data_IF_361048115123
#
_entry.id   IF_361048115123
#
_cell.length_a   1.000
_cell.length_b   1.000
_cell.length_c   1.000
_cell.angle_alpha   90.00
_cell.angle_beta   90.00
_cell.angle_gamma   90.00
#
_symmetry.space_group_name_H-M   'P 1'
#
loop_
_entity.id
_entity.type
_entity.pdbx_description
1 polymer ?
#
# COMPACT_ATOMS: atom_id res chain seq x y z
N UNK A 1 2.77 107.17 -243.89
CA UNK A 1 3.21 105.90 -242.77
C UNK A 1 2.28 105.72 -242.08
N UNK A 2 1.42 104.38 -241.89
CA UNK A 2 1.02 103.77 -240.80
C UNK A 2 -0.53 103.35 -240.46
N UNK A 3 -0.88 102.32 -241.82
CA UNK A 3 -2.09 101.43 -241.34
C UNK A 3 -1.72 100.65 -240.43
N UNK A 4 -0.88 100.85 -239.17
CA UNK A 4 -0.49 100.60 -237.86
C UNK A 4 -1.27 100.74 -236.75
N UNK A 5 -2.66 101.28 -237.28
CA UNK A 5 -3.45 101.83 -236.16
C UNK A 5 -4.94 100.69 -236.47
N UNK A 6 -5.31 100.25 -235.51
CA UNK A 6 -6.57 100.15 -235.16
C UNK A 6 -7.26 98.33 -235.96
N UNK A 7 -6.29 97.88 -236.67
CA UNK A 7 -6.67 96.89 -235.38
C UNK A 7 -6.10 96.57 -234.28
N UNK A 8 -5.57 98.05 -234.00
CA UNK A 8 -5.31 98.68 -232.52
C UNK A 8 -7.11 98.27 -231.67
N UNK A 9 -8.07 98.42 -232.60
CA UNK A 9 -9.48 98.36 -232.10
C UNK A 9 -10.42 96.93 -231.91
N UNK A 10 -9.98 96.19 -233.16
CA UNK A 10 -10.35 94.82 -233.03
C UNK A 10 -10.14 93.78 -232.23
N UNK A 11 -8.67 94.29 -231.79
CA UNK A 11 -8.01 93.35 -230.73
C UNK A 11 -8.64 94.15 -229.56
N UNK A 12 -9.16 95.47 -229.46
CA UNK A 12 -9.75 95.92 -228.01
C UNK A 12 -11.17 95.18 -227.79
N UNK A 13 -11.96 94.50 -228.56
CA UNK A 13 -13.19 94.07 -228.27
C UNK A 13 -13.12 92.43 -227.98
N UNK A 14 -11.91 91.20 -228.25
CA UNK A 14 -11.91 90.10 -228.51
C UNK A 14 -11.21 89.96 -226.32
N UNK A 15 -10.32 91.26 -226.24
CA UNK A 15 -10.13 91.70 -225.47
C UNK A 15 -11.10 91.71 -224.22
N UNK A 16 -12.39 92.12 -224.60
CA UNK A 16 -14.05 92.44 -223.14
C UNK A 16 -14.14 90.91 -222.86
N UNK A 17 -14.24 90.46 -224.06
CA UNK A 17 -14.81 88.54 -223.46
C UNK A 17 -13.95 87.78 -222.98
N UNK A 18 -12.48 87.86 -222.72
CA UNK A 18 -11.86 87.18 -222.22
C UNK A 18 -11.73 87.80 -220.95
N UNK A 19 -12.17 88.62 -220.51
CA UNK A 19 -12.42 89.53 -219.28
C UNK A 19 -13.22 88.82 -218.57
N UNK A 20 -14.40 87.86 -218.98
CA UNK A 20 -15.74 87.55 -218.34
C UNK A 20 -15.62 85.95 -218.27
N UNK A 21 -14.55 85.11 -218.60
CA UNK A 21 -13.95 84.01 -218.16
C UNK A 21 -13.12 84.16 -216.84
N UNK A 22 -12.35 84.75 -217.36
CA UNK A 22 -11.80 85.35 -216.38
C UNK A 22 -12.10 85.85 -214.84
N UNK A 23 -13.48 85.91 -215.10
CA UNK A 23 -14.40 86.38 -213.67
C UNK A 23 -14.42 85.05 -212.85
N UNK A 24 -14.79 84.17 -213.71
CA UNK A 24 -15.58 82.84 -212.90
C UNK A 24 -14.57 82.26 -212.13
N UNK A 25 -13.12 82.20 -212.33
CA UNK A 25 -11.95 81.23 -212.24
C UNK A 25 -11.42 82.88 -210.83
N UNK A 26 -12.53 83.54 -210.81
CA UNK A 26 -12.25 84.25 -209.73
C UNK A 26 -12.99 83.68 -208.26
N UNK A 27 -13.53 83.42 -208.81
CA UNK A 27 -14.61 82.42 -207.47
C UNK A 27 -14.10 81.40 -206.67
N UNK A 28 -13.67 80.73 -207.41
CA UNK A 28 -13.13 79.87 -206.89
C UNK A 28 -11.67 79.32 -206.53
N UNK A 29 -11.08 80.42 -206.96
CA UNK A 29 -9.94 80.91 -206.26
C UNK A 29 -9.88 81.84 -205.16
N UNK A 30 -10.99 82.57 -205.13
CA UNK A 30 -11.36 82.86 -203.54
C UNK A 30 -11.90 81.64 -202.32
N UNK A 31 -12.04 80.71 -202.78
CA UNK A 31 -12.93 79.54 -201.48
C UNK A 31 -11.28 78.69 -201.25
N UNK A 32 -10.50 78.87 -202.52
CA UNK A 32 -8.91 78.41 -201.86
C UNK A 32 -8.53 79.37 -201.10
N UNK A 33 -9.04 80.45 -201.50
CA UNK A 33 -8.54 82.07 -200.70
C UNK A 33 -8.82 81.96 -199.39
N UNK A 34 -10.27 81.92 -199.02
CA UNK A 34 -10.69 81.43 -197.52
C UNK A 34 -10.36 80.42 -196.41
N UNK A 35 -9.97 79.67 -197.01
CA UNK A 35 -9.17 78.34 -195.81
C UNK A 35 -8.24 78.45 -195.74
N UNK A 36 -7.23 78.95 -196.72
CA UNK A 36 -5.79 79.77 -197.02
C UNK A 36 -5.73 81.16 -196.18
N UNK A 37 -6.07 81.57 -195.86
CA UNK A 37 -7.05 82.82 -195.23
C UNK A 37 -7.05 82.55 -193.51
N UNK A 38 -8.02 81.73 -193.29
CA UNK A 38 -8.03 81.03 -191.87
C UNK A 38 -7.03 80.42 -191.10
N UNK A 39 -6.07 79.74 -191.98
CA UNK A 39 -4.82 78.65 -191.92
C UNK A 39 -3.57 79.68 -191.49
N UNK A 40 -3.81 80.83 -192.52
CA UNK A 40 -2.64 81.90 -191.97
C UNK A 40 -3.01 83.20 -191.10
N UNK A 41 -4.63 83.31 -190.96
CA UNK A 41 -4.86 83.98 -189.53
C UNK A 41 -4.28 83.19 -188.52
N UNK A 42 -4.44 81.80 -188.54
CA UNK A 42 -3.88 80.96 -187.10
C UNK A 42 -2.94 81.04 -186.91
N UNK A 43 -1.68 81.51 -187.99
CA UNK A 43 -0.13 80.98 -188.24
C UNK A 43 0.17 82.50 -187.66
N UNK A 44 -0.30 83.56 -188.26
CA UNK A 44 -0.04 85.07 -188.07
C UNK A 44 -0.43 84.69 -186.51
N UNK A 45 -1.63 84.69 -185.79
CA UNK A 45 -1.65 85.04 -184.89
C UNK A 45 -0.29 83.50 -183.89
N UNK A 46 -0.29 82.67 -184.20
CA UNK A 46 0.78 82.50 -183.39
C UNK A 46 1.98 83.05 -183.20
N UNK A 47 2.51 83.48 -184.64
CA UNK A 47 3.43 84.85 -184.84
C UNK A 47 3.68 85.67 -184.14
N UNK A 48 2.30 86.36 -183.80
CA UNK A 48 2.21 87.32 -183.01
C UNK A 48 2.68 87.12 -182.03
N UNK A 49 1.80 85.88 -181.37
CA UNK A 49 2.12 85.54 -179.59
C UNK A 49 3.68 85.21 -179.66
N UNK A 50 4.19 84.87 -180.21
CA UNK A 50 5.65 84.12 -179.79
C UNK A 50 6.50 86.12 -180.29
N UNK A 51 5.79 86.94 -181.11
CA UNK A 51 7.01 88.13 -181.22
C UNK A 51 6.78 88.59 -180.44
N UNK A 52 5.00 89.26 -179.57
CA UNK A 52 4.83 89.81 -178.36
C UNK A 52 5.54 88.74 -176.79
N UNK A 53 5.90 87.63 -177.34
CA UNK A 53 6.56 86.76 -175.95
C UNK A 53 7.99 86.99 -176.01
N UNK A 54 8.66 87.15 -176.91
CA UNK A 54 9.86 87.80 -177.05
C UNK A 54 10.11 88.82 -176.81
N UNK A 55 9.46 90.11 -177.55
CA UNK A 55 9.44 91.47 -176.73
C UNK A 55 8.86 91.64 -175.43
N UNK A 56 8.11 90.88 -174.58
CA UNK A 56 7.72 90.82 -173.54
C UNK A 56 8.90 90.43 -172.73
N UNK A 57 9.96 88.94 -173.17
CA UNK A 57 11.04 88.77 -172.24
C UNK A 57 12.28 89.70 -172.85
N UNK A 58 12.29 90.32 -173.83
CA UNK A 58 13.81 91.20 -173.76
C UNK A 58 13.10 92.37 -172.62
N UNK A 59 12.00 93.34 -172.85
CA UNK A 59 11.64 94.06 -171.62
C UNK A 59 11.54 93.65 -170.43
N UNK A 60 11.49 92.27 -170.03
CA UNK A 60 11.93 91.28 -168.21
C UNK A 60 13.38 91.37 -168.31
N UNK A 61 13.96 91.06 -169.39
CA UNK A 61 15.56 91.58 -169.30
C UNK A 61 16.30 92.87 -169.21
N UNK A 62 16.10 93.74 -169.65
CA UNK A 62 15.76 95.10 -169.63
C UNK A 62 15.52 95.84 -168.65
N UNK A 63 14.27 95.49 -168.00
CA UNK A 63 14.03 96.08 -166.67
C UNK A 63 14.66 95.25 -165.50
N UNK A 64 15.35 93.86 -165.73
CA UNK A 64 15.91 93.44 -164.58
C UNK A 64 17.57 93.83 -164.60
N UNK A 65 18.59 94.13 -165.73
CA UNK A 65 19.51 95.20 -165.79
C UNK A 65 19.29 96.13 -165.33
N UNK A 66 18.32 97.20 -165.42
CA UNK A 66 17.72 98.57 -165.15
C UNK A 66 17.84 98.04 -163.42
N UNK A 67 17.04 97.40 -162.91
CA UNK A 67 16.79 96.84 -161.33
C UNK A 67 18.07 96.89 -160.71
N UNK A 68 18.66 96.18 -161.25
CA UNK A 68 20.24 95.88 -161.04
C UNK A 68 20.82 96.94 -160.26
N UNK A 69 21.19 97.46 -162.11
CA UNK A 69 22.01 98.92 -161.50
C UNK A 69 21.31 100.09 -160.70
N UNK A 70 20.07 100.10 -160.84
CA UNK A 70 19.61 101.04 -159.51
C UNK A 70 19.30 99.88 -158.01
N UNK A 71 19.83 99.03 -157.89
CA UNK A 71 19.62 98.38 -156.52
C UNK A 71 21.59 98.51 -156.57
N UNK A 72 22.17 98.68 -157.34
CA UNK A 72 23.82 98.50 -156.86
C UNK A 72 23.94 100.50 -156.29
N UNK A 73 23.64 101.29 -156.91
CA UNK A 73 23.18 102.77 -156.84
C UNK A 73 22.98 102.99 -155.70
N UNK A 74 21.53 102.44 -155.80
CA UNK A 74 20.62 102.36 -154.05
C UNK A 74 21.59 102.03 -153.05
N UNK A 75 22.57 100.61 -153.00
CA UNK A 75 23.46 100.03 -151.83
C UNK A 75 24.53 100.76 -151.75
N UNK A 76 25.26 101.68 -152.58
CA UNK A 76 26.10 103.10 -152.82
C UNK A 76 25.77 103.62 -151.70
N UNK A 77 24.10 104.37 -151.92
CA UNK A 77 23.69 105.54 -151.25
C UNK A 77 22.87 104.93 -149.72
N UNK A 78 23.12 103.62 -149.70
CA UNK A 78 22.83 103.28 -148.15
C UNK A 78 23.71 103.12 -147.27
N UNK A 79 25.13 102.30 -148.32
CA UNK A 79 26.62 102.84 -147.28
C UNK A 79 26.72 104.08 -147.12
N UNK A 80 26.84 104.51 -147.54
CA UNK A 80 27.07 106.24 -147.03
C UNK A 80 26.30 106.69 -146.46
N UNK A 81 25.13 106.47 -146.30
CA UNK A 81 24.12 107.16 -144.89
C UNK A 81 24.20 106.12 -143.91
N UNK A 82 24.41 104.73 -144.09
CA UNK A 82 24.90 104.66 -143.03
C UNK A 82 26.31 104.93 -142.39
N UNK A 83 27.51 105.24 -142.98
CA UNK A 83 29.06 105.67 -142.63
C UNK A 83 28.53 106.82 -141.82
N UNK A 84 27.34 107.84 -142.70
CA UNK A 84 27.39 109.28 -141.92
C UNK A 84 26.65 108.85 -140.44
N UNK A 85 25.46 107.94 -140.36
CA UNK A 85 24.70 107.39 -139.39
C UNK A 85 25.80 107.20 -138.63
N UNK A 86 26.75 106.59 -138.32
CA UNK A 86 27.62 105.98 -137.75
C UNK A 86 28.95 106.55 -137.06
N UNK A 87 29.01 107.67 -137.99
CA UNK A 87 30.21 109.03 -137.47
C UNK A 87 28.99 109.90 -136.38
N UNK A 88 27.37 110.13 -136.92
CA UNK A 88 27.03 110.73 -135.88
C UNK A 88 26.38 110.15 -134.97
N UNK A 89 26.51 108.83 -134.83
CA UNK A 89 26.03 107.81 -133.33
C UNK A 89 27.39 107.99 -132.45
N UNK A 90 28.79 107.95 -133.29
CA UNK A 90 30.03 107.95 -132.55
C UNK A 90 29.84 109.18 -131.58
N UNK A 91 29.48 110.62 -132.35
CA UNK A 91 29.49 112.13 -132.07
C UNK A 91 28.53 111.99 -130.91
N UNK A 92 27.42 111.24 -130.99
CA UNK A 92 26.53 110.89 -129.93
C UNK A 92 26.94 110.62 -128.75
N UNK A 93 27.73 109.51 -128.66
CA UNK A 93 28.12 108.99 -127.78
C UNK A 93 29.25 109.77 -127.06
N UNK A 94 30.10 109.91 -127.61
CA UNK A 94 31.25 111.16 -126.94
C UNK A 94 30.53 111.83 -126.11
N UNK A 95 30.06 112.81 -127.08
CA UNK A 95 29.00 113.98 -126.21
C UNK A 95 28.20 113.28 -124.76
N UNK A 96 27.38 111.99 -125.08
CA UNK A 96 27.14 111.50 -123.87
C UNK A 96 28.04 111.36 -122.86
N UNK A 97 29.50 110.46 -123.11
CA UNK A 97 30.47 109.84 -122.43
C UNK A 97 30.79 111.53 -121.51
N UNK A 98 31.09 112.95 -122.13
CA UNK A 98 31.50 113.90 -122.16
C UNK A 98 30.58 114.41 -120.99
N UNK A 99 29.15 114.20 -120.93
CA UNK A 99 28.24 114.63 -120.14
C UNK A 99 28.58 113.85 -118.90
N UNK A 100 28.13 112.35 -119.30
CA UNK A 100 28.67 111.74 -117.52
C UNK A 100 29.75 112.01 -117.04
N UNK A 101 30.71 111.89 -117.14
CA UNK A 101 32.32 112.50 -117.12
C UNK A 101 31.96 113.82 -116.06
N UNK A 102 31.21 114.66 -116.99
CA UNK A 102 30.92 116.19 -116.22
C UNK A 102 30.34 115.93 -115.30
N UNK A 103 28.89 114.91 -115.26
CA UNK A 103 27.89 114.63 -113.95
C UNK A 103 28.63 113.84 -112.98
N UNK A 104 29.49 113.37 -113.02
CA UNK A 104 30.57 112.74 -111.95
C UNK A 104 31.44 113.64 -111.74
N UNK A 105 32.55 114.22 -112.31
CA UNK A 105 33.01 115.68 -111.82
C UNK A 105 32.17 116.49 -111.04
N UNK A 106 30.55 117.01 -111.18
CA UNK A 106 30.34 117.62 -110.51
C UNK A 106 29.69 116.98 -108.97
N UNK A 107 29.02 115.84 -109.23
CA UNK A 107 29.32 114.79 -108.34
C UNK A 107 30.05 114.84 -107.02
N UNK A 108 31.37 114.73 -107.62
CA UNK A 108 32.61 114.62 -106.34
C UNK A 108 33.08 116.15 -106.14
N UNK A 109 32.97 116.84 -106.95
CA UNK A 109 33.71 118.30 -106.62
C UNK A 109 32.23 119.07 -106.00
N UNK A 110 31.10 118.97 -106.12
CA UNK A 110 30.22 119.44 -105.10
C UNK A 110 30.08 119.32 -104.20
N UNK A 111 30.06 120.05 -102.69
CA UNK A 111 29.91 119.90 -101.62
C UNK A 111 28.34 119.73 -100.87
N UNK A 112 27.68 120.47 -101.47
CA UNK A 112 26.19 119.96 -101.40
C UNK A 112 26.01 118.98 -101.65
N UNK A 113 25.80 118.43 -102.86
CA UNK A 113 25.79 116.62 -103.18
C UNK A 113 26.35 116.04 -102.69
N UNK A 114 27.42 115.88 -101.83
CA UNK A 114 28.59 115.26 -100.91
C UNK A 114 27.64 115.26 -99.69
N UNK A 115 27.22 116.35 -99.33
CA UNK A 115 26.55 116.73 -98.09
C UNK A 115 24.91 116.08 -97.68
N UNK A 116 24.50 116.06 -99.14
CA UNK A 116 22.69 115.22 -99.33
C UNK A 116 23.14 113.87 -99.24
N UNK A 117 24.33 113.27 -100.33
CA UNK A 117 24.50 111.45 -100.27
C UNK A 117 25.09 111.38 -98.76
N UNK A 118 25.59 112.03 -97.93
CA UNK A 118 25.94 111.85 -96.78
C UNK A 118 24.44 111.18 -95.54
N UNK A 119 23.70 112.46 -95.94
CA UNK A 119 22.27 112.80 -95.27
C UNK A 119 21.21 111.30 -95.60
N UNK A 120 21.09 111.54 -97.14
CA UNK A 120 21.01 109.82 -97.63
C UNK A 120 21.60 108.58 -96.80
N UNK A 121 22.54 108.29 -97.00
CA UNK A 121 23.19 107.22 -96.27
C UNK A 121 22.99 107.39 -94.65
N UNK A 122 23.30 108.36 -94.45
CA UNK A 122 22.94 108.30 -92.61
C UNK A 122 21.00 108.11 -92.85
N UNK A 123 20.33 108.45 -93.67
CA UNK A 123 18.99 108.26 -93.29
C UNK A 123 18.31 106.40 -93.51
N UNK A 124 19.33 105.80 -94.74
CA UNK A 124 19.06 104.28 -94.74
C UNK A 124 19.61 103.70 -93.58
N UNK A 125 20.44 103.86 -92.91
CA UNK A 125 21.44 103.64 -91.43
C UNK A 125 20.26 103.79 -90.76
N UNK A 126 19.43 104.80 -90.59
CA UNK A 126 18.54 105.19 -89.37
C UNK A 126 17.05 103.87 -89.88
N UNK A 127 17.09 103.65 -90.89
CA UNK A 127 15.86 102.95 -91.78
C UNK A 127 16.41 101.65 -90.98
N UNK A 128 17.36 101.34 -91.21
CA UNK A 128 17.93 99.85 -91.01
C UNK A 128 17.82 99.13 -89.89
N UNK A 129 18.35 100.69 -89.23
CA UNK A 129 18.05 100.31 -87.21
C UNK A 129 16.83 100.10 -87.30
N UNK A 130 15.61 101.17 -87.36
CA UNK A 130 14.36 100.97 -86.78
C UNK A 130 13.96 99.84 -87.02
N UNK A 131 14.13 99.11 -88.42
CA UNK A 131 14.07 97.95 -88.27
C UNK A 131 14.42 96.58 -87.59
N UNK A 132 15.73 96.89 -87.28
CA UNK A 132 16.53 96.33 -86.48
C UNK A 132 15.56 96.22 -84.64
N UNK A 133 15.52 97.01 -84.18
CA UNK A 133 14.82 97.66 -82.96
C UNK A 133 13.47 96.92 -83.24
N UNK A 134 12.73 97.19 -84.50
CA UNK A 134 10.94 96.10 -84.61
C UNK A 134 11.49 94.75 -84.60
N UNK A 135 12.68 94.08 -85.19
CA UNK A 135 12.83 93.05 -85.12
C UNK A 135 13.24 92.19 -83.20
N UNK A 136 13.84 93.18 -82.88
CA UNK A 136 14.58 92.75 -81.28
C UNK A 136 13.18 92.52 -80.94
N UNK A 137 12.31 93.65 -80.93
CA UNK A 137 10.83 94.20 -79.97
C UNK A 137 9.92 92.63 -80.55
N UNK A 138 9.91 92.55 -81.82
CA UNK A 138 8.91 91.30 -81.58
C UNK A 138 9.87 89.90 -81.57
N UNK A 139 10.98 89.84 -81.41
CA UNK A 139 11.46 88.70 -80.78
C UNK A 139 11.65 88.50 -79.05
N UNK A 140 11.21 89.69 -78.18
CA UNK A 140 11.35 89.89 -77.85
C UNK A 140 9.87 89.27 -76.91
N UNK A 141 8.94 89.49 -77.70
CA UNK A 141 7.17 89.67 -77.46
C UNK A 141 7.18 88.33 -77.78
N UNK A 142 7.71 87.55 -78.61
CA UNK A 142 7.60 86.03 -79.24
C UNK A 142 8.49 85.14 -77.55
N UNK A 143 9.71 85.30 -77.35
CA UNK A 143 9.97 84.94 -76.64
C UNK A 143 8.55 84.95 -75.29
N UNK A 144 8.69 86.18 -74.72
CA UNK A 144 7.94 86.11 -73.23
C UNK A 144 6.26 85.45 -73.64
N UNK A 145 5.89 85.07 -75.05
CA UNK A 145 4.65 84.38 -75.46
C UNK A 145 5.55 83.17 -74.91
N UNK A 146 6.36 82.13 -75.61
CA UNK A 146 7.16 81.15 -75.02
C UNK A 146 6.85 80.95 -73.69
N UNK A 147 7.79 81.69 -72.88
CA UNK A 147 8.47 81.67 -71.64
C UNK A 147 6.70 81.70 -70.60
N UNK A 148 5.51 82.36 -71.08
CA UNK A 148 4.37 82.32 -70.30
C UNK A 148 3.56 80.72 -70.64
N UNK A 149 3.87 80.33 -71.98
CA UNK A 149 3.02 78.76 -72.56
C UNK A 149 3.88 77.80 -71.64
N UNK A 150 4.95 78.29 -71.44
CA UNK A 150 5.84 77.18 -70.76
C UNK A 150 5.70 77.36 -69.05
N UNK A 151 5.43 78.56 -68.47
CA UNK A 151 4.95 78.58 -67.31
C UNK A 151 3.27 77.50 -67.23
N UNK A 152 2.37 78.20 -68.08
CA UNK A 152 1.65 77.65 -68.09
C UNK A 152 0.99 76.24 -68.33
N UNK A 153 2.12 75.42 -68.84
CA UNK A 153 2.39 73.79 -69.07
C UNK A 153 2.93 73.56 -67.65
N UNK A 154 4.17 74.20 -66.97
CA UNK A 154 4.65 73.84 -65.46
C UNK A 154 3.91 73.45 -64.53
N UNK A 155 2.58 74.73 -64.56
CA UNK A 155 1.62 74.83 -63.78
C UNK A 155 1.19 73.17 -63.57
N UNK A 156 0.35 73.36 -64.85
CA UNK A 156 -0.59 72.55 -64.87
C UNK A 156 0.00 70.72 -64.73
N UNK A 157 1.16 70.40 -64.71
CA UNK A 157 2.25 69.36 -65.03
C UNK A 157 2.02 69.11 -63.30
N UNK A 158 2.38 70.35 -62.49
CA UNK A 158 2.57 70.52 -60.76
C UNK A 158 1.20 69.90 -60.19
N UNK A 159 0.25 70.58 -61.01
CA UNK A 159 -1.18 70.47 -60.40
C UNK A 159 -1.62 69.41 -60.77
N UNK A 160 -1.24 68.78 -61.58
CA UNK A 160 -1.30 67.27 -61.74
C UNK A 160 -0.41 66.47 -61.03
N UNK A 161 0.84 66.25 -60.86
CA UNK A 161 1.45 65.75 -59.94
C UNK A 161 1.20 66.06 -58.38
N UNK A 162 0.10 67.04 -57.90
CA UNK A 162 0.04 67.48 -56.76
C UNK A 162 -1.45 66.58 -56.36
N UNK A 163 -2.07 66.68 -57.73
CA UNK A 163 -3.30 65.63 -57.66
C UNK A 163 -3.26 64.42 -57.24
N UNK A 164 -2.10 63.61 -58.03
CA UNK A 164 -1.67 62.09 -58.03
C UNK A 164 -1.39 61.91 -56.79
N UNK A 165 -0.02 62.88 -55.71
CA UNK A 165 0.47 62.91 -54.85
C UNK A 165 -0.85 62.45 -53.32
N UNK A 166 -2.18 63.67 -53.68
CA UNK A 166 -2.90 63.59 -52.94
C UNK A 166 -4.00 62.27 -53.25
N UNK A 167 -4.12 61.51 -53.91
CA UNK A 167 -5.03 60.52 -54.49
C UNK A 167 -3.79 59.05 -53.37
N UNK A 168 -2.66 59.54 -53.92
CA UNK A 168 -1.86 58.44 -53.12
C UNK A 168 -2.25 58.61 -51.47
N UNK A 169 -2.00 59.44 -50.79
CA UNK A 169 -2.08 59.62 -49.21
C UNK A 169 -2.99 59.53 -49.31
N UNK A 170 -4.38 60.11 -49.39
CA UNK A 170 -5.66 59.36 -49.29
C UNK A 170 -5.68 57.68 -49.73
N UNK A 171 -5.03 57.04 -50.31
CA UNK A 171 -4.99 55.69 -50.40
C UNK A 171 -4.29 54.92 -49.08
N UNK A 172 -3.21 55.99 -49.05
CA UNK A 172 -2.06 55.15 -47.62
C UNK A 172 -3.45 55.75 -46.52
N UNK A 173 -4.13 56.38 -45.99
CA UNK A 173 -4.76 57.10 -45.34
C UNK A 173 -5.63 55.93 -45.41
N UNK A 174 -6.54 55.31 -46.11
CA UNK A 174 -7.92 54.46 -46.42
C UNK A 174 -6.73 52.59 -45.99
N UNK A 175 -5.92 52.68 -46.33
CA UNK A 175 -4.96 51.62 -46.04
C UNK A 175 -5.06 51.69 -44.23
N UNK A 176 -4.31 52.97 -43.78
CA UNK A 176 -4.12 52.82 -42.77
C UNK A 176 -5.58 52.89 -41.57
N UNK A 177 -6.57 53.20 -42.15
CA UNK A 177 -8.10 53.41 -41.48
C UNK A 177 -8.05 51.49 -41.21
N UNK A 178 -8.00 50.98 -42.82
CA UNK A 178 -8.66 49.29 -42.76
C UNK A 178 -7.60 48.31 -41.95
N UNK A 179 -6.38 49.27 -41.84
CA UNK A 179 -5.49 48.22 -40.86
C UNK A 179 -5.84 48.61 -39.04
N UNK A 180 -6.48 50.14 -38.65
CA UNK A 180 -6.79 50.17 -37.61
C UNK A 180 -7.91 49.43 -37.08
N UNK A 181 -9.13 49.68 -38.39
CA UNK A 181 -10.48 48.62 -37.89
C UNK A 181 -10.16 47.16 -38.01
N UNK A 182 -8.75 46.37 -38.05
CA UNK A 182 -8.35 44.82 -38.47
C UNK A 182 -8.17 44.95 -37.13
N UNK A 183 -7.20 45.70 -36.97
CA UNK A 183 -6.40 45.89 -35.51
C UNK A 183 -7.55 45.85 -34.01
N UNK A 184 -8.43 46.55 -33.94
CA UNK A 184 -9.61 46.72 -33.19
C UNK A 184 -10.75 45.37 -33.24
N UNK A 185 -10.83 44.82 -34.45
CA UNK A 185 -11.09 43.40 -34.72
C UNK A 185 -10.62 42.21 -34.29
N UNK A 186 -9.18 42.25 -34.13
CA UNK A 186 -8.32 41.48 -33.31
C UNK A 186 -8.90 41.76 -31.86
N UNK A 187 -8.49 42.73 -30.84
CA UNK A 187 -8.76 43.20 -29.73
C UNK A 187 -10.38 42.93 -29.47
N UNK A 188 -11.33 43.18 -29.80
CA UNK A 188 -12.32 42.51 -29.37
C UNK A 188 -12.76 41.53 -29.70
N UNK A 189 -11.70 40.29 -30.56
CA UNK A 189 -12.12 38.44 -30.64
C UNK A 189 -11.26 38.34 -29.32
N UNK A 190 -9.77 38.44 -29.00
CA UNK A 190 -9.23 38.57 -27.73
C UNK A 190 -10.09 38.82 -27.11
N UNK A 191 -10.79 39.78 -26.24
CA UNK A 191 -11.53 40.06 -25.48
C UNK A 191 -12.58 39.29 -25.47
N UNK A 192 -13.20 38.59 -26.71
CA UNK A 192 -14.93 37.69 -26.45
C UNK A 192 -13.64 36.20 -26.06
N UNK A 193 -12.88 35.47 -26.39
CA UNK A 193 -12.03 34.67 -26.41
C UNK A 193 -11.48 34.60 -24.65
N UNK A 194 -11.31 35.82 -24.41
CA UNK A 194 -10.91 35.78 -22.58
C UNK A 194 -12.43 35.59 -21.68
N UNK A 195 -13.38 36.10 -22.34
CA UNK A 195 -14.68 35.53 -21.80
C UNK A 195 -14.99 34.58 -21.50
N UNK A 196 -15.11 33.83 -23.13
CA UNK A 196 -14.94 32.29 -23.52
C UNK A 196 -14.56 31.46 -22.27
N UNK A 197 -13.34 32.19 -22.42
CA UNK A 197 -12.19 30.95 -20.98
C UNK A 197 -12.64 31.32 -19.88
N UNK A 198 -12.94 32.70 -19.71
CA UNK A 198 -13.58 32.65 -17.83
C UNK A 198 -15.15 32.24 -17.91
N UNK A 199 -15.63 31.60 -19.13
CA UNK A 199 -16.96 31.19 -18.11
C UNK A 199 -16.80 29.40 -18.59
N UNK A 200 -16.11 29.24 -19.48
CA UNK A 200 -15.35 27.63 -19.37
C UNK A 200 -15.07 27.46 -17.81
N UNK A 201 -13.89 28.54 -17.56
CA UNK A 201 -13.13 28.48 -16.30
C UNK A 201 -14.55 28.30 -14.97
N UNK A 202 -15.64 28.82 -15.12
CA UNK A 202 -16.60 29.28 -14.10
C UNK A 202 -17.35 27.85 -14.45
N UNK A 203 -17.27 27.35 -15.14
CA UNK A 203 -18.27 26.17 -15.50
C UNK A 203 -17.38 24.96 -14.78
N UNK A 204 -16.06 24.83 -15.33
CA UNK A 204 -15.39 23.45 -14.83
C UNK A 204 -15.53 23.68 -13.24
N UNK A 205 -15.08 25.09 -12.56
CA UNK A 205 -14.59 25.13 -10.89
C UNK A 205 -16.02 25.04 -10.41
N UNK A 206 -17.23 25.31 -10.76
CA UNK A 206 -18.61 24.77 -10.20
C UNK A 206 -18.77 23.05 -10.41
N UNK A 207 -17.94 22.68 -11.72
CA UNK A 207 -18.28 21.00 -12.12
C UNK A 207 -17.32 20.45 -10.90
N UNK A 208 -15.84 21.09 -10.56
CA UNK A 208 -15.10 20.57 -9.46
C UNK A 208 -15.89 21.03 -8.01
N UNK A 209 -16.49 21.88 -7.95
CA UNK A 209 -17.36 22.18 -6.39
C UNK A 209 -17.74 21.19 -6.17
N UNK A 210 -18.71 20.96 -7.35
CA UNK A 210 -20.11 19.54 -6.90
C UNK A 210 -19.11 18.03 -6.73
N UNK A 211 -18.05 17.72 -7.45
CA UNK A 211 -17.13 16.48 -7.21
C UNK A 211 -16.64 16.43 -5.86
N UNK A 212 -16.30 17.87 -5.41
CA UNK A 212 -15.19 18.43 -3.81
C UNK A 212 -16.81 17.44 -3.14
N UNK A 213 -17.90 18.23 -3.59
CA UNK A 213 -19.00 17.65 -2.46
C UNK A 213 -19.84 16.50 -2.57
N UNK A 214 -19.47 16.01 -3.44
CA UNK A 214 -19.81 14.47 -3.71
C UNK A 214 -19.00 13.54 -2.89
N UNK A 215 -17.11 13.95 -3.07
CA UNK A 215 -16.31 13.64 -2.15
C UNK A 215 -16.65 13.71 -0.59
N UNK A 216 -17.04 14.95 -0.12
CA UNK A 216 -17.20 15.35 1.08
C UNK A 216 -18.54 13.79 1.70
N UNK A 217 -19.22 14.40 0.89
CA UNK A 217 -20.93 13.75 0.69
C UNK A 217 -20.76 11.60 1.44
N UNK A 218 -19.82 11.40 0.15
CA UNK A 218 -19.11 9.86 0.06
C UNK A 218 -18.24 9.50 1.22
N UNK A 219 -17.15 10.65 1.74
CA UNK A 219 -16.68 10.28 3.05
C UNK A 219 -17.16 10.15 4.49
N UNK A 220 -18.38 11.10 4.47
CA UNK A 220 -19.30 11.15 5.42
C UNK A 220 -20.00 9.99 5.51
N UNK A 221 -20.45 9.28 4.63
CA UNK A 221 -21.05 8.50 4.58
C UNK A 221 -20.52 7.31 4.57
N UNK A 222 -19.00 7.30 4.38
CA UNK A 222 -18.02 5.88 4.71
C UNK A 222 -17.42 6.11 6.53
N UNK A 223 -17.89 7.41 6.84
CA UNK A 223 -17.52 7.29 8.55
C UNK A 223 -18.61 6.62 8.76
N UNK A 224 -19.78 7.40 8.97
CA UNK A 224 -21.03 6.40 9.36
C UNK A 224 -21.48 4.82 9.27
N UNK A 225 -20.93 4.32 8.01
CA UNK A 225 -21.32 3.09 7.84
C UNK A 225 -19.92 2.57 9.11
N UNK A 226 -18.53 3.24 9.12
CA UNK A 226 -17.63 2.42 9.63
C UNK A 226 -18.14 2.93 11.28
N UNK A 227 -19.12 3.61 11.59
CA UNK A 227 -18.91 3.78 12.88
C UNK A 227 -20.34 2.80 13.19
N UNK A 228 -21.53 2.44 12.18
CA UNK A 228 -22.13 1.26 12.35
C UNK A 228 -21.52 0.08 13.13
N UNK A 229 -20.53 -0.28 11.77
CA UNK A 229 -20.35 -1.26 12.02
C UNK A 229 -19.23 -1.52 13.15
N UNK A 230 -18.45 -0.45 13.78
CA UNK A 230 -18.00 -0.25 15.27
C UNK A 230 -18.96 -1.03 16.04
N UNK A 231 -20.48 0.01 16.27
CA UNK A 231 -21.06 -0.21 17.04
C UNK A 231 -21.56 -1.28 16.83
N UNK A 232 -22.01 -2.15 15.91
CA UNK A 232 -22.41 -3.93 15.87
C UNK A 232 -21.46 -4.71 16.32
N UNK A 233 -20.44 -4.52 15.82
CA UNK A 233 -19.17 -5.20 16.74
C UNK A 233 -19.11 -5.17 17.69
N UNK A 234 -19.36 -4.25 18.64
CA UNK A 234 -19.36 -3.83 20.27
C UNK A 234 -20.38 -4.56 20.52
N UNK A 235 -21.70 -4.65 20.16
CA UNK A 235 -23.12 -5.19 20.46
C UNK A 235 -22.68 -6.88 20.20
N UNK A 236 -22.22 -7.32 19.63
CA UNK A 236 -21.69 -8.60 19.27
C UNK A 236 -20.49 -8.78 20.28
N UNK A 237 -19.75 -8.68 20.80
CA UNK A 237 -18.66 -8.34 21.87
C UNK A 237 -19.45 -8.16 23.10
N UNK A 238 -20.36 -7.60 23.09
CA UNK A 238 -21.30 -7.75 24.66
C UNK A 238 -21.83 -8.97 24.91
N UNK A 239 -23.37 -9.01 24.12
CA UNK A 239 -23.35 -10.55 23.65
C UNK A 239 -22.59 -11.74 23.77
N UNK A 240 -21.29 -11.80 23.41
CA UNK A 240 -20.73 -12.61 23.40
C UNK A 240 -19.96 -12.46 24.81
N UNK A 241 -19.77 -11.55 25.07
CA UNK A 241 -19.17 -11.57 27.15
C UNK A 241 -20.55 -12.05 28.13
N UNK A 242 -21.79 -11.34 27.55
CA UNK A 242 -22.68 -12.29 28.20
C UNK A 242 -23.02 -13.50 28.72
N UNK A 243 -22.97 -14.13 27.26
CA UNK A 243 -23.12 -15.37 27.17
C UNK A 243 -21.61 -16.05 27.87
N UNK A 244 -20.85 -15.61 28.20
CA UNK A 244 -20.06 -16.28 28.29
C UNK A 244 -19.48 -16.33 29.55
N UNK A 245 -20.42 -14.78 30.24
CA UNK A 245 -20.61 -14.90 31.89
C UNK A 245 -21.78 -15.85 32.26
N UNK A 246 -22.68 -15.84 31.46
CA UNK A 246 -23.24 -17.15 31.79
C UNK A 246 -22.80 -18.33 31.76
N UNK A 247 -22.04 -18.52 30.85
CA UNK A 247 -21.71 -20.13 30.64
C UNK A 247 -20.36 -20.16 31.74
N UNK A 248 -19.88 -19.25 32.13
CA UNK A 248 -19.00 -19.51 33.60
C UNK A 248 -19.81 -19.86 34.99
N UNK A 249 -20.86 -19.11 34.60
CA UNK A 249 -22.26 -18.65 35.83
C UNK A 249 -22.32 -20.78 36.07
N UNK A 250 -23.20 -21.01 34.62
CA UNK A 250 -23.65 -22.32 34.69
C UNK A 250 -22.48 -23.53 34.93
N UNK A 251 -21.45 -22.95 34.74
CA UNK A 251 -19.93 -23.64 34.41
C UNK A 251 -19.88 -24.08 36.48
N UNK A 252 -19.57 -22.81 36.95
CA UNK A 252 -19.44 -22.53 38.44
C UNK A 252 -20.63 -23.65 39.30
N UNK A 253 -21.82 -23.48 38.62
CA UNK A 253 -22.98 -24.15 39.45
C UNK A 253 -23.06 -25.66 38.84
N UNK A 254 -21.96 -25.96 38.09
CA UNK A 254 -21.90 -27.18 37.65
C UNK A 254 -21.28 -27.90 38.66
N UNK A 255 -20.07 -27.33 38.90
CA UNK A 255 -18.75 -27.55 39.94
C UNK A 255 -19.05 -27.46 41.03
N UNK A 256 -19.90 -26.31 41.58
CA UNK A 256 -20.45 -26.80 42.85
C UNK A 256 -21.04 -27.76 43.05
N UNK A 257 -22.02 -28.22 42.21
CA UNK A 257 -23.08 -29.29 42.56
C UNK A 257 -22.26 -30.68 42.57
N UNK A 258 -20.65 -30.83 41.57
CA UNK A 258 -19.82 -31.94 42.07
C UNK A 258 -19.21 -31.90 42.87
N UNK A 259 -18.61 -30.42 43.43
CA UNK A 259 -18.28 -30.57 45.11
C UNK A 259 -18.76 -30.84 45.85
N UNK A 260 -20.54 -30.82 45.74
CA UNK A 260 -21.33 -31.18 47.00
C UNK A 260 -21.29 -32.52 47.12
N UNK A 261 -21.49 -32.84 45.32
CA UNK A 261 -21.23 -34.63 45.79
C UNK A 261 -20.15 -35.48 46.39
N UNK A 262 -19.08 -34.77 45.90
CA UNK A 262 -18.09 -35.24 46.72
C UNK A 262 -17.71 -34.55 47.52
N UNK A 263 -18.25 -33.63 48.51
CA UNK A 263 -18.23 -33.51 50.31
C UNK A 263 -19.22 -34.54 51.11
N UNK A 264 -20.70 -34.71 49.67
CA UNK A 264 -21.58 -35.91 50.41
C UNK A 264 -21.50 -36.85 50.30
N UNK A 265 -20.16 -37.84 49.45
CA UNK A 265 -19.24 -39.14 49.58
C UNK A 265 -18.24 -38.82 50.53
N UNK A 266 -17.37 -37.48 50.79
CA UNK A 266 -16.50 -37.58 51.45
C UNK A 266 -17.22 -37.90 52.95
N UNK A 267 -18.42 -37.14 53.15
CA UNK A 267 -19.03 -37.26 54.73
C UNK A 267 -19.17 -38.65 55.10
N UNK A 268 -19.61 -39.48 53.90
CA UNK A 268 -20.70 -40.77 53.71
C UNK A 268 -18.79 -42.00 54.21
N UNK A 269 -17.78 -41.55 53.70
CA UNK A 269 -16.65 -41.89 54.04
C UNK A 269 -15.90 -41.85 55.10
N UNK A 270 -16.41 -40.57 55.78
CA UNK A 270 -15.54 -40.40 56.69
C UNK A 270 -16.16 -41.62 57.90
N UNK A 271 -17.68 -41.49 58.01
CA UNK A 271 -18.67 -42.33 58.50
C UNK A 271 -18.92 -43.25 58.65
N UNK A 272 -18.75 -43.76 57.57
CA UNK A 272 -18.07 -45.55 57.35
C UNK A 272 -16.55 -45.80 57.99
N UNK A 273 -15.31 -44.77 58.00
CA UNK A 273 -14.18 -44.79 58.53
C UNK A 273 -14.46 -44.64 60.25
N UNK A 274 -15.20 -44.16 60.53
CA UNK A 274 -15.61 -43.72 62.45
C UNK A 274 -16.63 -44.93 62.94
N UNK A 275 -17.42 -45.64 62.14
CA UNK A 275 -18.18 -47.01 62.57
C UNK A 275 -17.24 -47.75 62.59
N UNK A 276 -16.18 -47.93 61.56
CA UNK A 276 -15.13 -49.02 61.71
C UNK A 276 -14.13 -48.82 62.88
N UNK A 277 -13.84 -47.62 63.35
CA UNK A 277 -13.11 -47.30 64.52
C UNK A 277 -13.88 -47.54 65.31
N UNK A 278 -14.73 -47.08 65.53
CA UNK A 278 -16.18 -47.63 66.42
C UNK A 278 -16.00 -49.09 66.84
N UNK A 279 -16.17 -49.15 65.78
CA UNK A 279 -16.11 -51.35 65.93
C UNK A 279 -15.04 -52.13 66.60
N UNK A 280 -13.79 -51.44 65.91
CA UNK A 280 -12.52 -51.22 66.60
C UNK A 280 -12.50 -50.78 67.91
N UNK A 281 -12.63 -49.59 68.63
CA UNK A 281 -13.02 -49.59 70.02
C UNK A 281 -13.82 -50.45 70.42
N UNK A 282 -14.62 -50.81 70.05
CA UNK A 282 -15.66 -51.91 70.89
C UNK A 282 -14.86 -53.11 71.21
N UNK A 283 -14.14 -53.54 70.28
CA UNK A 283 -13.45 -54.33 69.91
C UNK A 283 -11.78 -54.37 71.08
N UNK A 284 -11.12 -53.43 71.58
CA UNK A 284 -10.18 -53.15 72.08
C UNK A 284 -10.91 -53.32 73.40
N UNK A 285 -12.09 -52.49 73.69
CA UNK A 285 -12.74 -52.07 74.74
C UNK A 285 -13.07 -53.77 75.65
N UNK A 286 -13.36 -54.87 74.43
CA UNK A 286 -13.64 -56.28 74.49
C UNK A 286 -12.36 -56.73 75.56
N UNK A 287 -11.05 -56.55 74.46
CA UNK A 287 -9.95 -57.14 74.14
C UNK A 287 -9.61 -56.78 75.85
N UNK A 288 -9.33 -55.20 76.09
CA UNK A 288 -9.29 -54.91 77.54
C UNK A 288 -10.39 -55.25 79.12
N UNK A 289 -11.76 -55.35 78.61
CA UNK A 289 -12.42 -56.28 79.23
C UNK A 289 -11.90 -57.61 80.04
N UNK A 290 -11.82 -59.11 78.57
CA UNK A 290 -10.64 -60.07 78.27
C UNK A 290 -10.00 -59.70 79.56
N UNK A 291 -8.81 -58.58 79.18
CA UNK A 291 -7.76 -58.89 80.20
C UNK A 291 -8.03 -58.10 81.24
N UNK A 292 -8.89 -57.63 82.11
CA UNK A 292 -9.04 -57.51 83.26
C UNK A 292 -9.38 -58.33 83.93
N UNK A 293 -10.51 -59.30 83.56
CA UNK A 293 -10.71 -60.78 84.13
C UNK A 293 -9.69 -61.67 83.85
N UNK A 294 -8.65 -61.53 83.14
CA UNK A 294 -7.56 -62.59 83.31
C UNK A 294 -6.22 -61.77 84.19
N UNK A 295 -6.35 -60.97 84.33
CA UNK A 295 -5.34 -60.18 85.73
C UNK A 295 -6.78 -60.47 86.95
N UNK A 296 -7.77 -60.36 87.04
CA UNK A 296 -8.51 -60.95 88.14
C UNK A 296 -8.40 -62.34 88.88
N UNK A 297 -8.64 -63.19 87.28
CA UNK A 297 -8.12 -64.69 87.63
C UNK A 297 -6.97 -64.96 88.09
N UNK A 298 -5.89 -64.04 87.58
CA UNK A 298 -4.16 -64.35 87.85
C UNK A 298 -4.13 -64.07 89.48
N UNK A 299 -4.39 -62.54 89.68
CA UNK A 299 -4.56 -62.44 90.74
C UNK A 299 -5.33 -63.40 92.00
N UNK A 300 -6.74 -63.86 91.38
CA UNK A 300 -7.19 -65.26 92.12
C UNK A 300 -6.38 -66.21 92.54
N UNK A 301 -5.58 -66.73 91.39
CA UNK A 301 -4.56 -67.69 91.33
C UNK A 301 -3.26 -67.57 92.12
N UNK A 302 -3.06 -66.51 92.10
CA UNK A 302 -1.55 -65.75 93.18
C UNK A 302 -2.20 -65.74 94.65
N UNK A 303 -3.22 -65.65 94.68
CA UNK A 303 -4.51 -65.41 96.51
C UNK A 303 -4.17 -67.13 96.94
N UNK A 304 -4.60 -67.44 96.09
CA UNK A 304 -4.78 -69.12 96.26
C UNK A 304 -3.50 -69.62 96.48
N UNK A 305 -2.41 -69.60 95.58
CA UNK A 305 -0.83 -69.76 95.89
C UNK A 305 -0.26 -69.54 96.73
N UNK A 306 -0.56 -68.40 97.42
CA UNK A 306 -0.22 -67.59 99.04
C UNK A 306 -0.92 -68.36 100.18
N UNK A 307 -2.12 -68.36 99.86
CA UNK A 307 -3.25 -69.28 100.78
C UNK A 307 -2.42 -70.95 100.73
N UNK A 308 -2.27 -71.40 99.86
CA UNK A 308 -1.75 -72.72 100.10
C UNK A 308 0.32 -72.61 100.31
N UNK A 309 0.65 -71.98 100.53
CA UNK A 309 1.53 -71.28 100.63
C UNK A 309 1.76 -71.11 102.34
N UNK A 310 0.87 -69.95 102.89
CA UNK A 310 0.85 -70.16 104.01
C UNK A 310 0.43 -71.07 104.37
N UNK A 311 -0.70 -72.06 104.32
CA UNK A 311 -1.11 -73.36 105.06
C UNK A 311 0.23 -73.77 104.93
N UNK A 312 0.88 -74.26 104.10
CA UNK A 312 2.35 -75.16 104.41
C UNK A 312 3.30 -74.49 104.72
N UNK A 313 3.37 -73.36 105.00
CA UNK A 313 4.23 -73.06 106.69
C UNK A 313 3.43 -73.05 107.45
N UNK A 314 2.01 -72.94 107.82
CA UNK A 314 2.00 -73.14 108.88
C UNK A 314 1.66 -74.67 109.32
N UNK A 315 1.84 -75.98 108.41
CA UNK A 315 1.89 -77.10 108.42
C UNK A 315 2.96 -77.81 108.78
N UNK A 316 4.28 -77.01 107.90
CA UNK A 316 5.74 -76.70 108.49
C UNK A 316 5.88 -76.65 109.82
N UNK A 317 5.40 -75.27 110.66
CA UNK A 317 5.26 -74.62 111.81
C UNK A 317 4.62 -75.81 112.72
N UNK A 318 3.63 -76.55 112.54
CA UNK A 318 2.87 -77.62 113.08
C UNK A 318 3.98 -78.24 112.99
N UNK A 319 4.50 -79.04 112.03
CA UNK A 319 5.50 -80.00 112.51
C UNK A 319 6.61 -80.17 113.06
N UNK A 320 7.13 -79.03 112.89
CA UNK A 320 8.53 -78.47 113.90
C UNK A 320 8.09 -78.17 115.27
N UNK A 321 6.86 -77.66 115.99
CA UNK A 321 6.33 -77.98 116.92
C UNK A 321 5.46 -79.50 117.42
N UNK A 322 4.89 -80.35 116.78
CA UNK A 322 5.16 -81.36 117.11
C UNK A 322 6.19 -82.24 117.05
N UNK A 323 7.53 -82.12 116.43
CA UNK A 323 9.12 -82.43 116.78
C UNK A 323 9.49 -82.11 118.24
N UNK A 324 9.17 -80.61 118.71
CA UNK A 324 9.17 -80.25 119.98
C UNK A 324 8.90 -81.29 120.86
N UNK A 325 7.01 -81.08 120.92
CA UNK A 325 5.96 -81.62 121.56
C UNK A 325 6.99 -83.05 121.72
N UNK A 326 7.43 -84.13 120.64
CA UNK A 326 8.26 -85.25 120.91
C UNK A 326 9.40 -85.09 121.48
N UNK A 327 10.01 -84.25 120.84
CA UNK A 327 11.57 -84.30 121.57
C UNK A 327 11.01 -83.82 123.03
N UNK A 328 10.52 -83.37 123.88
CA UNK A 328 10.11 -82.70 124.76
C UNK A 328 9.68 -84.28 125.53
N UNK A 329 8.40 -85.22 125.25
CA UNK A 329 7.91 -86.33 125.33
C UNK A 329 9.32 -87.36 125.56
N UNK A 330 10.28 -87.20 124.91
CA UNK A 330 11.54 -88.30 124.73
C UNK A 330 12.32 -87.98 125.85
N UNK A 331 12.72 -86.90 125.89
CA UNK A 331 13.11 -85.93 127.37
C UNK A 331 12.43 -86.52 128.49
N UNK A 332 11.51 -85.96 128.57
CA UNK A 332 10.43 -87.02 129.54
C UNK A 332 10.67 -88.17 129.89
N UNK A 333 10.49 -88.72 128.81
CA UNK A 333 10.74 -90.64 128.53
C UNK A 333 12.28 -90.80 129.20
N UNK A 334 13.03 -90.20 128.39
CA UNK A 334 14.63 -90.74 129.64
C UNK A 334 14.35 -89.91 130.55
N UNK A 335 13.96 -88.89 131.45
CA UNK A 335 13.60 -88.52 133.06
C UNK A 335 13.32 -89.48 133.38
N UNK A 336 11.99 -89.93 132.99
CA UNK A 336 11.25 -91.24 133.60
C UNK A 336 12.08 -92.50 133.58
N UNK A 337 12.66 -93.19 132.56
CA UNK A 337 13.02 -93.67 132.39
C UNK A 337 14.59 -93.95 133.73
N UNK A 338 15.05 -92.77 133.24
CA UNK A 338 16.42 -92.56 134.69
C UNK A 338 15.67 -92.75 135.93
N UNK A 339 14.47 -92.20 136.07
CA UNK A 339 14.28 -92.12 137.35
C UNK A 339 13.81 -93.71 137.68
N UNK A 340 13.26 -94.34 137.02
CA UNK A 340 12.88 -96.18 136.92
C UNK A 340 14.11 -96.99 136.73
N UNK A 341 14.89 -96.39 136.11
CA UNK A 341 16.31 -97.56 136.79
C UNK A 341 16.97 -96.85 138.00
N UNK A 342 16.95 -95.47 138.29
CA UNK A 342 17.38 -95.25 139.60
C UNK A 342 16.48 -96.21 140.60
N UNK A 343 15.18 -96.12 140.44
CA UNK A 343 13.94 -96.62 141.34
C UNK A 343 14.48 -98.12 141.37
N UNK A 344 14.93 -99.32 139.77
CA UNK A 344 15.07 -100.38 139.97
C UNK A 344 16.41 -100.75 139.89
N UNK A 345 17.27 -99.56 140.36
CA UNK A 345 18.90 -100.15 140.88
C UNK A 345 18.56 -100.06 142.44
N UNK A 346 17.44 -99.11 142.76
CA UNK A 346 17.24 -99.11 144.42
C UNK A 346 16.42 -100.03 145.03
N UNK A 347 15.49 -100.75 144.15
CA UNK A 347 15.17 -101.84 144.61
C UNK A 347 15.65 -103.19 144.53
N UNK A 348 16.73 -103.21 143.77
CA UNK A 348 17.41 -104.53 143.42
C UNK A 348 18.56 -103.95 144.17
N UNK A 349 19.64 -103.22 144.71
CA UNK A 349 19.94 -102.85 145.97
C UNK A 349 19.42 -103.24 146.92
N UNK A 350 18.25 -103.01 147.14
CA UNK A 350 17.29 -103.03 148.32
C UNK A 350 16.75 -104.94 148.44
N UNK A 351 16.88 -105.96 147.13
CA UNK A 351 16.73 -106.64 147.34
C UNK A 351 17.82 -107.57 147.55
N UNK A 352 18.98 -107.10 147.49
CA UNK A 352 20.25 -107.34 147.09
C UNK A 352 20.72 -107.37 148.44
N UNK A 353 20.39 -106.34 149.45
CA UNK A 353 20.52 -106.25 150.54
C UNK A 353 19.55 -107.46 151.75
N UNK A 354 18.48 -107.27 150.91
CA UNK A 354 17.23 -108.22 151.90
C UNK A 354 17.69 -109.75 151.36
N UNK A 355 18.42 -109.78 149.93
CA UNK A 355 18.91 -111.43 149.98
C UNK A 355 19.89 -111.60 150.71
N UNK A 356 21.11 -110.92 151.10
CA UNK A 356 22.18 -110.46 152.26
C UNK A 356 21.65 -111.18 153.49
N UNK A 357 20.08 -110.12 153.64
CA UNK A 357 19.47 -110.50 155.08
C UNK A 357 19.13 -111.65 155.01
N UNK A 358 18.82 -112.76 154.32
CA UNK A 358 18.11 -113.80 154.13
C UNK A 358 19.04 -114.74 154.19
N UNK A 359 20.20 -114.63 153.36
CA UNK A 359 21.35 -115.16 153.32
C UNK A 359 22.39 -115.75 154.82
N UNK A 360 22.15 -113.84 155.59
CA UNK A 360 22.53 -114.31 157.21
C UNK A 360 21.47 -115.07 157.38
N UNK A 361 20.46 -114.69 157.73
CA UNK A 361 19.40 -115.84 158.49
C UNK A 361 19.22 -117.12 158.16
N UNK A 362 19.79 -117.13 156.61
CA UNK A 362 19.95 -118.85 156.20
C UNK A 362 21.07 -119.18 157.20
N UNK A 363 22.41 -118.66 157.12
CA UNK A 363 23.01 -119.11 157.75
C UNK A 363 22.97 -119.37 159.03
N UNK A 364 22.53 -118.31 159.40
CA UNK A 364 21.82 -118.25 160.80
C UNK A 364 20.72 -119.73 161.60
N UNK A 365 20.21 -119.66 160.65
CA UNK A 365 19.12 -120.86 160.30
C UNK A 365 20.15 -121.88 160.12
N UNK A 366 21.21 -122.30 159.62
CA UNK A 366 22.20 -123.34 159.58
C UNK A 366 22.84 -123.43 160.99
N UNK A 367 23.46 -122.27 161.15
CA UNK A 367 23.75 -122.50 162.92
C UNK A 367 22.55 -122.85 163.68
N UNK A 368 21.54 -122.59 163.55
CA UNK A 368 20.23 -123.23 165.00
C UNK A 368 20.49 -124.45 164.27
N UNK A 369 19.77 -124.80 162.89
CA UNK A 369 19.70 -126.09 162.66
C UNK A 369 20.91 -127.59 163.42
N UNK A 370 22.56 -126.78 163.33
CA UNK A 370 22.85 -127.28 164.00
C UNK A 370 23.13 -127.45 165.26
N UNK A 371 22.74 -126.62 166.29
CA UNK A 371 22.34 -126.04 167.21
C UNK A 371 21.37 -127.28 167.77
N UNK A 372 20.17 -127.11 166.83
CA UNK A 372 18.96 -128.11 167.09
C UNK A 372 19.42 -129.55 166.60
N UNK A 373 20.10 -129.97 166.19
CA UNK A 373 20.90 -131.03 166.00
C UNK A 373 21.20 -131.54 166.79
N UNK A 374 21.88 -130.89 167.69
CA UNK A 374 22.80 -130.74 168.75
C UNK A 374 21.64 -131.57 170.10
N UNK A 375 20.75 -130.35 170.46
CA UNK A 375 19.60 -130.74 170.71
C UNK A 375 18.68 -132.22 170.55
N UNK A 376 18.63 -132.51 169.01
CA UNK A 376 17.87 -133.95 169.19
C UNK A 376 19.10 -134.95 169.82
N UNK A 377 20.29 -134.72 169.49
CA UNK A 377 21.46 -135.71 170.26
C UNK A 377 20.93 -135.68 171.93
N UNK A 378 20.88 -134.52 172.45
CA UNK A 378 20.64 -134.57 173.88
C UNK A 378 19.26 -135.01 174.24
N UNK A 379 18.26 -134.84 173.16
CA UNK A 379 16.87 -135.70 173.52
C UNK A 379 16.73 -136.46 173.19
N UNK A 380 17.51 -137.11 172.80
CA UNK A 380 18.18 -138.95 172.59
C UNK A 380 18.39 -139.54 173.79
N UNK A 381 19.14 -138.36 174.24
CA UNK A 381 19.34 -139.06 175.91
C UNK A 381 18.40 -139.29 176.43
N UNK A 382 17.27 -138.01 176.51
CA UNK A 382 16.39 -138.63 177.41
C UNK A 382 15.35 -139.37 177.09
N UNK A 383 15.67 -139.81 175.89
CA UNK A 383 14.73 -141.23 175.54
C UNK A 383 15.00 -142.69 176.48
N UNK A 384 15.79 -142.67 177.11
CA UNK A 384 16.28 -143.78 177.88
C UNK A 384 15.55 -143.81 179.50
N UNK A 385 15.53 -142.68 179.87
CA UNK A 385 15.29 -142.58 181.24
C UNK A 385 13.55 -142.83 181.82
N UNK A 386 12.60 -142.08 180.56
CA UNK A 386 11.05 -141.70 181.34
C UNK A 386 10.68 -143.50 180.95
N UNK A 387 10.98 -144.21 179.66
CA UNK A 387 10.35 -145.61 179.56
C UNK A 387 10.53 -146.28 181.10
N UNK A 388 11.57 -146.00 181.70
CA UNK A 388 11.96 -146.95 182.71
C UNK A 388 11.35 -146.01 184.17
N UNK A 389 11.13 -144.72 183.63
CA UNK A 389 9.59 -144.38 184.92
C UNK A 389 8.55 -144.92 184.10
N UNK A 390 8.40 -146.07 184.10
CA UNK A 390 7.45 -146.92 185.55
C UNK A 390 5.66 -147.12 185.06
N UNK A 391 5.39 -147.53 184.28
CA UNK A 391 5.67 -148.91 184.57
C UNK A 391 5.34 -149.71 185.78
N UNK A 392 6.17 -149.03 187.18
CA UNK A 392 6.00 -148.87 188.36
C UNK A 392 4.74 -148.41 188.63
N UNK A 393 4.08 -147.48 187.90
CA UNK A 393 2.53 -146.68 188.11
C UNK A 393 1.01 -147.53 187.61
N UNK A 394 1.54 -148.41 186.70
CA UNK A 394 -0.06 -149.04 186.13
C UNK A 394 0.26 -150.19 187.04
N UNK A 395 1.03 -150.58 187.84
CA UNK A 395 1.53 -151.88 188.82
C UNK A 395 1.06 -150.97 190.22
N UNK A 396 1.14 -149.94 190.54
CA UNK A 396 0.75 -149.33 192.20
C UNK A 396 -0.95 -148.91 192.56
N UNK A 397 -1.83 -148.86 190.87
CA UNK A 397 -3.05 -147.71 191.59
C UNK A 397 -4.37 -149.09 191.01
N UNK A 398 -3.86 -150.02 190.04
CA UNK A 398 -5.23 -151.01 190.01
C UNK A 398 -5.24 -151.97 191.48
N UNK A 399 -4.12 -151.73 192.04
CA UNK A 399 -4.54 -152.32 193.48
C UNK A 399 -5.19 -151.26 194.28
N UNK A 400 -5.57 -149.84 193.52
CA UNK A 400 -6.44 -148.65 194.75
C UNK A 400 -7.92 -148.79 194.00
N UNK A 401 -7.91 -149.50 192.64
CA UNK A 401 -9.64 -150.04 192.30
C UNK A 401 -10.05 -150.60 193.24
N UNK A 402 -9.21 -151.54 194.03
CA UNK A 402 -9.56 -152.69 194.80
C UNK A 402 -9.89 -152.38 196.02
N UNK A 403 -9.38 -151.46 196.79
CA UNK A 403 -10.11 -151.13 198.09
C UNK A 403 -10.54 -149.87 198.30
N UNK A 404 -11.26 -148.93 197.38
CA UNK A 404 -12.28 -148.14 197.83
C UNK A 404 -13.89 -148.52 197.00
N UNK A 405 -14.03 -149.51 196.25
CA UNK A 405 -14.95 -150.29 196.28
C UNK A 405 -15.70 -151.43 196.99
N UNK A 406 -14.47 -151.42 198.21
CA UNK A 406 -15.29 -151.96 199.45
C UNK A 406 -15.08 -150.88 200.66
N UNK A 407 -14.74 -149.51 200.57
CA UNK A 407 -15.63 -148.64 201.08
C UNK A 407 -16.82 -147.96 200.70
N UNK A 408 -16.99 -148.12 199.05
CA UNK A 408 -18.65 -148.04 198.80
C UNK A 408 -19.41 -147.80 199.58
N UNK A 409 -19.48 -149.37 200.40
CA UNK A 409 -20.82 -149.04 201.02
C UNK A 409 -21.19 -149.26 202.30
N UNK A 410 -20.18 -148.14 202.99
CA UNK A 410 -19.90 -148.01 204.44
C UNK A 410 -20.63 -146.25 204.88
N UNK A 411 -20.26 -145.41 203.83
CA UNK A 411 -20.53 -144.26 203.84
C UNK A 411 -22.48 -143.60 203.33
N UNK A 412 -22.62 -144.49 202.22
CA UNK A 412 -24.25 -144.21 201.96
C UNK A 412 -25.24 -144.86 203.54
N UNK A 413 -24.46 -145.83 204.08
CA UNK A 413 -24.49 -145.99 205.74
C UNK A 413 -24.56 -145.47 206.54
N UNK A 414 -24.21 -144.48 206.76
CA UNK A 414 -23.91 -143.52 208.49
C UNK A 414 -23.98 -142.24 207.93
N UNK A 415 -24.32 -141.64 206.67
CA UNK A 415 -25.19 -140.10 206.05
C UNK A 415 -26.24 -140.20 206.36
N UNK A 416 -27.18 -140.96 205.66
CA UNK A 416 -28.95 -141.29 205.95
C UNK A 416 -29.03 -141.14 207.42
N UNK A 417 -27.83 -141.83 207.97
CA UNK A 417 -28.03 -142.09 209.80
C UNK A 417 -27.61 -140.99 210.75
N UNK A 418 -27.19 -139.94 210.19
CA UNK A 418 -27.09 -138.82 210.98
C UNK A 418 -28.10 -138.05 209.78
N UNK A 419 -29.60 -138.56 209.87
CA UNK A 419 -30.65 -137.48 209.57
C UNK A 419 -31.12 -136.73 210.53
N UNK A 420 -30.56 -136.97 211.82
CA UNK A 420 -31.66 -136.87 213.01
C UNK A 420 -31.59 -136.30 214.14
N UNK A 421 -30.00 -135.57 214.46
CA UNK A 421 -29.64 -135.13 215.58
C UNK A 421 -28.10 -134.19 214.99
N UNK A 422 -28.81 -133.18 214.54
CA UNK A 422 -28.62 -131.96 215.56
C UNK A 422 -28.95 -130.57 214.48
N UNK A 423 -30.32 -130.22 214.07
CA UNK A 423 -31.19 -130.08 215.49
C UNK A 423 -30.82 -128.77 216.43
N UNK A 424 -31.03 -127.96 216.64
CA UNK A 424 -31.14 -127.12 217.82
C UNK A 424 -29.90 -126.41 218.01
N UNK A 425 -30.06 -125.62 217.93
CA UNK A 425 -28.60 -124.81 218.82
C UNK A 425 -27.00 -124.71 218.62
N UNK A 426 -26.50 -123.72 218.74
CA UNK A 426 -26.62 -122.12 218.80
C UNK A 426 -25.64 -121.34 218.40
N UNK A 427 -26.01 -120.29 218.53
CA UNK A 427 -27.24 -119.20 219.39
C UNK A 427 -26.72 -117.59 218.64
N UNK A 428 -27.58 -117.06 218.18
CA UNK A 428 -27.90 -115.97 218.77
C UNK A 428 -29.33 -115.56 217.53
N UNK A 429 -30.38 -114.63 218.42
CA UNK A 429 -31.26 -114.31 217.85
C UNK A 429 -32.47 -115.26 217.25
N UNK A 430 -33.34 -115.00 217.90
CA UNK A 430 -33.99 -114.57 219.08
C UNK A 430 -35.95 -115.33 219.23
N UNK A 431 -36.04 -114.94 220.59
CA UNK A 431 -36.76 -115.63 220.98
C UNK A 431 -36.40 -116.68 221.96
N UNK A 432 -35.32 -117.44 223.03
CA UNK A 432 -35.08 -115.89 224.03
C UNK A 432 -34.10 -115.49 223.97
#
# INVERSE_FOLDING_TARGET
MSRHRQERLMWQRRRQEEDRQQEAQRVDRDRRLQSSLLQEESVHRRRYERQVQEELKERQTEDALLKAEEERVNHAKRLEQEERIAKELSRIKNEREREEKMRQYIRENSPELRELEAKLKSAYVNKERAAQIAEQEATRFERMREEEDFARQMSSEEEQAAGEQQKLDQQHQEQMLQYQRELEQQLLDNERKKQEAYEEFLKEKLMVDEIIRKIYEEDQMERQMKLEKIKATQQEIEEFKRQQEEWRYSERERMEAENKRIVEFMNLKQQEEETRMEKMREREEAKEHLRKALVEKIEGDKRQREEMEQVRLELCLEQEEEANRQREIEAMEKKIRQRMMMERAYQEAAAFKEMRMQAEKEEEEHFRRMMMAKFAEDDRIDQMNAQRRRMKQLEHKREVERLIEDRRRQQEAEKELEAQERATGGAKRGAA
#
